data_IF_122582398648
#
_entry.id   IF_122582398648
#
_cell.length_a   1.000
_cell.length_b   1.000
_cell.length_c   1.000
_cell.angle_alpha   90.00
_cell.angle_beta   90.00
_cell.angle_gamma   90.00
#
_symmetry.space_group_name_H-M   'P 1'
#
loop_
_entity.id
_entity.type
_entity.pdbx_description
1 polymer ?
#
# COMPACT_ATOMS: atom_id res chain seq x y z
N UNK A 1 26.08 12.58 5.74
CA UNK A 1 26.70 13.70 5.88
C UNK A 1 25.86 14.41 7.35
N UNK A 2 27.02 15.30 8.17
CA UNK A 2 26.80 15.31 9.45
C UNK A 2 25.27 16.54 9.28
N UNK A 3 24.08 16.41 9.81
CA UNK A 3 22.91 16.89 9.35
C UNK A 3 22.46 17.86 10.32
N UNK A 4 22.95 17.61 11.56
CA UNK A 4 23.07 18.82 12.72
C UNK A 4 22.97 19.81 12.51
N UNK A 5 23.35 20.58 11.41
CA UNK A 5 23.37 21.92 11.65
C UNK A 5 21.77 22.46 10.60
N UNK A 6 21.23 21.50 9.99
CA UNK A 6 20.05 21.22 9.30
C UNK A 6 18.88 21.47 9.94
N UNK A 7 19.27 20.62 11.51
CA UNK A 7 17.82 20.37 12.30
C UNK A 7 17.56 21.28 13.40
N UNK A 8 15.96 22.11 12.83
CA UNK A 8 15.85 23.43 13.98
C UNK A 8 14.99 22.43 15.03
N UNK A 9 16.13 22.40 16.03
CA UNK A 9 15.11 21.28 17.32
C UNK A 9 13.89 22.34 18.05
N UNK A 10 12.70 22.50 17.50
CA UNK A 10 11.35 22.90 17.63
C UNK A 10 11.01 22.30 19.25
N UNK A 11 11.08 22.81 20.64
CA UNK A 11 10.21 22.80 21.86
C UNK A 11 8.63 22.54 21.98
N UNK A 12 8.03 21.77 22.62
CA UNK A 12 6.77 21.97 22.62
C UNK A 12 6.35 23.43 23.35
N UNK A 13 7.18 23.96 24.03
CA UNK A 13 7.15 25.40 24.55
C UNK A 13 6.70 26.25 22.94
N UNK A 14 7.59 26.14 22.51
CA UNK A 14 7.96 26.78 21.43
C UNK A 14 6.25 26.31 20.22
N UNK A 15 5.84 25.62 20.02
CA UNK A 15 4.33 25.46 19.09
C UNK A 15 3.65 26.57 20.63
N UNK A 16 3.48 26.05 21.51
CA UNK A 16 2.61 26.61 22.82
C UNK A 16 2.49 28.45 22.46
N UNK A 17 4.04 28.83 22.02
CA UNK A 17 3.84 30.11 22.16
C UNK A 17 3.55 30.52 20.51
N UNK A 18 3.70 29.81 19.31
CA UNK A 18 2.98 30.30 18.21
C UNK A 18 1.24 30.31 17.73
N UNK A 19 1.02 29.00 18.84
CA UNK A 19 -0.53 29.07 18.94
C UNK A 19 -0.95 30.49 19.70
N UNK A 20 -0.75 30.56 20.55
CA UNK A 20 -1.11 31.29 21.23
C UNK A 20 -0.97 33.04 20.48
N UNK A 21 -0.38 32.55 19.96
CA UNK A 21 0.29 33.72 18.58
C UNK A 21 -1.00 33.91 17.79
N UNK A 22 -0.96 32.77 17.54
CA UNK A 22 -2.81 32.50 16.18
C UNK A 22 -4.07 32.69 16.97
N UNK A 23 -3.99 32.75 18.21
CA UNK A 23 -5.49 33.07 18.77
C UNK A 23 -5.58 34.77 18.56
N UNK A 24 -6.74 35.27 18.73
CA UNK A 24 -7.50 36.43 18.98
C UNK A 24 -7.56 36.79 19.47
N UNK A 25 -6.64 38.52 19.57
CA UNK A 25 -6.81 39.15 20.75
C UNK A 25 -7.87 39.33 21.83
N UNK A 26 -7.86 38.73 22.73
CA UNK A 26 -9.16 39.55 23.72
C UNK A 26 -8.44 38.44 25.01
N UNK A 27 -9.57 39.47 26.36
CA UNK A 27 -9.10 38.89 27.69
C UNK A 27 -9.35 37.13 28.08
N UNK A 28 -10.11 36.69 27.26
CA UNK A 28 -10.61 35.08 27.41
C UNK A 28 -9.79 34.54 27.04
N UNK A 29 -9.04 35.04 25.90
CA UNK A 29 -7.50 34.11 24.94
C UNK A 29 -6.17 34.37 25.30
N UNK A 30 -6.14 35.54 26.46
CA UNK A 30 -4.74 35.91 26.62
C UNK A 30 -5.50 35.34 28.56
N UNK A 31 -5.89 35.14 28.96
CA UNK A 31 -6.52 34.44 30.48
C UNK A 31 -5.15 33.76 30.77
N UNK A 32 -3.98 33.47 31.11
CA UNK A 32 -3.05 32.78 31.79
C UNK A 32 -3.45 32.30 33.02
N UNK A 33 -4.52 32.70 33.55
CA UNK A 33 -5.20 32.03 34.90
C UNK A 33 -6.17 30.65 34.25
N UNK A 34 -6.59 30.79 33.41
CA UNK A 34 -7.92 29.70 32.93
C UNK A 34 -6.94 28.49 32.92
N UNK A 35 -7.35 27.59 33.24
CA UNK A 35 -6.52 26.54 33.68
C UNK A 35 -6.95 25.29 32.50
N UNK A 36 -8.32 25.46 32.38
CA UNK A 36 -8.94 24.98 31.09
C UNK A 36 -8.27 25.43 29.60
N UNK A 37 -7.70 26.31 29.15
CA UNK A 37 -7.47 26.70 28.28
C UNK A 37 -6.05 26.77 28.12
N UNK A 38 -5.19 26.72 29.32
CA UNK A 38 -3.63 27.02 29.28
C UNK A 38 -3.70 25.18 29.03
N UNK A 39 -4.71 24.10 29.67
CA UNK A 39 -4.41 22.47 29.64
C UNK A 39 -4.56 22.17 27.80
N UNK A 40 -5.72 22.90 27.35
CA UNK A 40 -6.12 22.62 25.95
C UNK A 40 -4.17 22.73 24.70
N UNK A 41 -4.54 24.48 25.30
CA UNK A 41 -2.73 24.69 24.34
C UNK A 41 -2.35 24.16 24.45
N UNK A 42 -1.31 23.66 25.68
CA UNK A 42 -0.61 22.62 25.77
C UNK A 42 -0.70 20.84 25.25
N UNK A 43 -1.99 20.98 25.14
CA UNK A 43 -2.40 19.56 24.38
C UNK A 43 -1.94 19.56 22.98
N UNK A 44 -2.51 20.41 22.17
CA UNK A 44 -2.44 21.17 21.12
C UNK A 44 -1.06 21.30 20.63
N UNK A 45 -0.02 21.80 21.23
CA UNK A 45 1.24 22.71 21.43
C UNK A 45 2.29 20.85 21.12
N UNK A 46 1.51 19.78 21.95
CA UNK A 46 2.78 18.63 22.01
C UNK A 46 1.93 17.67 21.41
N UNK A 47 0.35 17.60 20.92
CA UNK A 47 0.38 16.88 19.47
C UNK A 47 0.73 17.72 17.69
N UNK A 48 1.17 18.97 18.28
CA UNK A 48 1.78 19.64 16.80
C UNK A 48 3.18 19.27 16.88
N UNK A 49 4.02 19.05 18.05
CA UNK A 49 5.44 18.79 18.14
C UNK A 49 5.32 17.63 17.56
N UNK A 50 4.59 16.10 18.37
CA UNK A 50 4.57 15.23 17.63
C UNK A 50 4.80 15.17 16.00
N UNK A 51 3.58 15.88 15.91
CA UNK A 51 3.61 15.89 14.08
C UNK A 51 4.62 16.15 13.48
N UNK A 52 5.04 17.18 14.19
CA UNK A 52 6.23 18.21 13.91
C UNK A 52 7.71 16.76 13.44
N UNK A 53 7.46 16.07 14.35
CA UNK A 53 9.09 15.53 14.80
C UNK A 53 8.71 13.94 14.18
N UNK A 54 7.49 13.58 13.30
CA UNK A 54 7.14 12.79 12.36
C UNK A 54 7.63 13.01 11.48
N UNK A 55 7.42 14.21 10.90
CA UNK A 55 7.17 14.75 9.51
C UNK A 55 8.89 14.98 9.29
N UNK A 56 9.42 15.39 10.32
CA UNK A 56 11.04 15.79 10.21
C UNK A 56 11.78 14.36 10.21
N UNK A 57 11.40 13.75 10.94
CA UNK A 57 11.97 12.14 10.83
C UNK A 57 11.27 11.08 9.27
N UNK A 58 10.69 12.08 8.80
CA UNK A 58 10.07 11.67 7.36
C UNK A 58 11.18 12.23 6.22
N UNK A 59 11.73 13.32 6.68
CA UNK A 59 11.78 14.37 5.49
C UNK A 59 13.93 14.13 5.57
N UNK A 60 13.88 14.18 6.56
CA UNK A 60 15.31 13.69 6.98
C UNK A 60 16.04 12.24 7.10
N UNK A 61 14.73 11.29 6.65
CA UNK A 61 15.33 10.46 6.34
C UNK A 61 15.53 10.46 4.54
N UNK A 62 16.16 11.24 4.07
CA UNK A 62 16.47 11.52 2.90
C UNK A 62 17.08 9.93 2.64
N UNK A 63 15.83 9.04 1.52
CA UNK A 63 16.33 7.32 0.87
C UNK A 63 17.23 7.58 0.60
N UNK A 64 18.53 7.64 0.98
CA UNK A 64 20.07 7.09 0.07
C UNK A 64 19.93 5.77 0.46
N UNK A 65 19.44 5.44 -0.64
CA UNK A 65 19.95 3.84 -1.25
C UNK A 65 19.62 2.44 -0.83
N UNK A 66 18.13 2.79 0.18
CA UNK A 66 17.29 1.74 0.45
C UNK A 66 16.02 2.14 0.41
N UNK A 67 15.43 1.95 -0.65
CA UNK A 67 14.23 1.82 -0.89
C UNK A 67 13.36 1.00 -0.31
N UNK A 68 12.70 1.27 0.84
CA UNK A 68 11.88 0.60 1.80
C UNK A 68 10.46 0.46 0.95
N UNK A 69 10.39 -0.84 0.17
CA UNK A 69 9.29 -1.35 -0.50
C UNK A 69 10.27 -2.09 -1.42
N UNK A 70 9.15 -3.10 -1.67
CA UNK A 70 9.27 -4.40 -3.08
C UNK A 70 9.01 -3.41 -4.11
N UNK A 71 10.10 -3.35 -4.76
CA UNK A 71 10.08 -2.73 -6.51
C UNK A 71 8.96 -3.43 -7.47
N UNK A 72 8.56 -3.32 -8.55
CA UNK A 72 8.24 -4.08 -9.57
C UNK A 72 8.84 -5.17 -10.15
N UNK A 73 10.18 -4.67 -10.02
CA UNK A 73 11.17 -5.76 -10.87
C UNK A 73 11.35 -6.80 -9.19
N UNK A 74 10.99 -6.46 -8.11
CA UNK A 74 11.03 -7.41 -6.84
C UNK A 74 10.18 -8.12 -7.21
N UNK A 75 9.22 -7.62 -7.49
CA UNK A 75 8.12 -9.06 -7.69
C UNK A 75 8.22 -9.51 -8.60
N UNK A 76 8.57 -8.95 -10.21
CA UNK A 76 9.28 -10.30 -11.19
C UNK A 76 10.13 -10.89 -10.75
N UNK A 77 11.20 -10.60 -9.76
CA UNK A 77 12.15 -11.50 -9.35
C UNK A 77 11.56 -12.59 -8.90
N UNK A 78 10.74 -12.43 -7.64
CA UNK A 78 9.74 -13.42 -7.05
C UNK A 78 8.96 -14.34 -7.83
N UNK A 79 8.22 -13.91 -8.60
CA UNK A 79 7.30 -14.57 -10.02
C UNK A 79 8.51 -15.52 -10.57
N UNK A 80 9.12 -15.08 -11.05
CA UNK A 80 10.55 -15.65 -11.67
C UNK A 80 10.77 -16.99 -10.52
N UNK A 81 11.33 -16.72 -9.77
CA UNK A 81 11.58 -17.78 -8.49
C UNK A 81 10.62 -18.93 -8.16
N UNK A 82 9.56 -18.28 -8.16
CA UNK A 82 7.82 -19.13 -7.72
C UNK A 82 7.66 -19.57 -8.84
N UNK A 83 7.36 -19.48 -9.56
CA UNK A 83 6.57 -20.09 -11.07
C UNK A 83 7.13 -20.34 -12.09
N UNK A 84 8.57 -19.83 -12.07
CA UNK A 84 9.70 -20.24 -13.20
C UNK A 84 10.08 -18.68 -14.29
N UNK A 85 10.85 -19.51 -14.68
CA UNK A 85 11.47 -17.72 -15.57
C UNK A 85 10.74 -17.64 -16.64
N UNK A 86 9.89 -16.10 -16.97
CA UNK A 86 9.07 -16.07 -17.83
C UNK A 86 7.85 -16.80 -17.89
N UNK A 87 7.65 -17.25 -16.64
CA UNK A 87 6.10 -17.54 -16.35
C UNK A 87 5.09 -16.63 -16.63
N UNK A 88 5.07 -15.41 -16.27
CA UNK A 88 4.52 -14.32 -16.42
C UNK A 88 5.57 -12.86 -16.43
N UNK A 89 4.11 -11.64 -16.18
CA UNK A 89 4.65 -10.41 -15.99
C UNK A 89 4.15 -9.67 -14.84
N UNK A 90 5.07 -8.62 -14.34
CA UNK A 90 4.42 -7.91 -13.02
C UNK A 90 4.44 -6.49 -13.75
N UNK A 91 3.64 -5.45 -13.61
CA UNK A 91 3.38 -4.43 -14.33
C UNK A 91 2.71 -3.47 -13.14
N UNK A 92 3.08 -2.08 -13.46
CA UNK A 92 2.32 -1.24 -13.04
C UNK A 92 1.54 -0.18 -13.58
N UNK A 93 0.90 0.64 -13.11
CA UNK A 93 -0.47 2.15 -14.05
C UNK A 93 0.35 2.95 -13.64
N UNK A 94 0.73 4.30 -13.86
CA UNK A 94 0.68 5.55 -13.93
C UNK A 94 -0.72 6.04 -12.77
N UNK A 95 -1.92 5.49 -13.59
CA UNK A 95 -2.99 5.68 -13.19
C UNK A 95 -3.33 5.19 -11.76
N UNK A 96 -3.04 4.23 -11.57
CA UNK A 96 -3.30 3.29 -10.34
C UNK A 96 -2.24 3.26 -9.16
N UNK A 97 -1.38 4.53 -8.73
CA UNK A 97 -0.35 4.10 -7.74
C UNK A 97 -0.01 3.39 -6.77
N UNK A 98 -1.53 2.40 -6.17
CA UNK A 98 -1.34 1.84 -4.84
C UNK A 98 -1.27 0.16 -5.77
N UNK A 99 -1.67 0.06 -6.53
CA UNK A 99 -1.95 -0.82 -7.69
C UNK A 99 -0.99 -2.14 -8.25
N UNK A 100 -0.36 -3.10 -7.84
CA UNK A 100 0.43 -3.71 -8.90
C UNK A 100 -0.38 -4.79 -9.79
N UNK A 101 -0.30 -5.33 -10.88
CA UNK A 101 -0.43 -5.91 -11.29
C UNK A 101 0.24 -7.18 -11.78
N UNK A 102 -0.02 -8.69 -11.52
CA UNK A 102 0.35 -9.31 -11.74
C UNK A 102 -0.41 -10.53 -12.82
N UNK A 103 0.31 -11.13 -14.09
CA UNK A 103 -0.40 -12.08 -14.78
C UNK A 103 0.77 -13.05 -14.87
N UNK A 104 0.06 -14.12 -15.38
CA UNK A 104 0.65 -15.89 -15.49
C UNK A 104 0.44 -15.85 -17.00
N UNK A 105 1.25 -16.78 -17.85
CA UNK A 105 1.19 -17.39 -18.90
C UNK A 105 0.24 -18.45 -18.69
N UNK A 106 -0.72 -18.92 -20.04
CA UNK A 106 -1.52 -20.22 -19.82
C UNK A 106 -0.86 -20.99 -19.56
N UNK A 107 0.18 -21.58 -19.66
CA UNK A 107 1.34 -22.72 -19.57
C UNK A 107 1.40 -22.71 -18.01
N UNK A 108 1.32 -21.88 -17.17
CA UNK A 108 2.01 -21.28 -15.87
C UNK A 108 0.49 -21.37 -14.73
N UNK A 109 -0.32 -21.59 -15.47
CA UNK A 109 -1.65 -20.99 -14.44
C UNK A 109 -1.75 -22.22 -13.10
N UNK A 110 -1.18 -23.47 -13.59
CA UNK A 110 -1.20 -24.29 -12.31
C UNK A 110 -0.17 -23.67 -11.53
N UNK A 111 0.32 -22.57 -11.42
CA UNK A 111 1.59 -22.25 -10.36
C UNK A 111 0.64 -20.94 -9.54
N UNK A 112 -0.51 -20.86 -9.78
CA UNK A 112 -0.94 -19.51 -9.85
C UNK A 112 -1.33 -19.32 -7.94
N UNK A 113 -1.66 -20.29 -7.71
CA UNK A 113 -1.89 -20.06 -6.04
C UNK A 113 -0.68 -19.93 -5.15
N UNK A 114 0.48 -20.82 -5.67
CA UNK A 114 1.68 -20.99 -5.49
C UNK A 114 2.45 -19.67 -5.47
N UNK A 115 2.53 -18.32 -6.57
CA UNK A 115 3.08 -17.17 -6.68
C UNK A 115 1.91 -16.59 -6.37
N UNK A 116 1.06 -16.49 -5.57
CA UNK A 116 0.13 -15.63 -4.74
C UNK A 116 0.00 -15.67 -3.35
N UNK A 117 0.44 -16.88 -3.27
CA UNK A 117 0.90 -17.46 -1.40
C UNK A 117 2.15 -16.61 -1.33
N UNK A 118 3.08 -16.64 -2.58
CA UNK A 118 4.36 -15.68 -2.16
C UNK A 118 4.19 -14.22 -2.21
N UNK A 119 3.78 -13.43 -3.11
CA UNK A 119 3.23 -12.35 -3.05
C UNK A 119 2.46 -11.77 -1.87
N UNK A 120 1.87 -12.92 -0.89
CA UNK A 120 0.76 -11.64 0.01
C UNK A 120 2.03 -11.74 1.31
N UNK A 121 2.84 -12.87 0.95
CA UNK A 121 4.01 -13.35 2.35
C UNK A 121 4.96 -11.44 2.48
N UNK A 122 4.81 -10.72 1.27
CA UNK A 122 5.45 -9.54 1.19
C UNK A 122 4.60 -8.05 0.40
N UNK A 123 3.35 -8.31 0.81
CA UNK A 123 2.34 -7.45 0.28
C UNK A 123 2.17 -6.25 1.43
N UNK A 124 2.82 -4.96 0.50
CA UNK A 124 2.87 -3.99 1.46
C UNK A 124 1.70 -3.30 1.81
N UNK A 125 1.10 -3.15 3.49
CA UNK A 125 0.44 -2.18 3.92
C UNK A 125 -0.65 -1.19 2.87
N UNK A 126 -0.31 -1.00 2.08
CA UNK A 126 -1.32 0.47 1.20
C UNK A 126 -0.74 -0.33 -0.40
N UNK A 127 -0.27 -1.13 -0.61
CA UNK A 127 -0.52 -1.85 -1.83
C UNK A 127 -1.61 -2.66 -2.30
N UNK A 128 -2.31 -3.01 -3.06
CA UNK A 128 -3.11 -3.96 -3.55
C UNK A 128 -2.28 -4.61 -4.89
N UNK A 129 -2.89 -5.93 -4.63
CA UNK A 129 -1.95 -6.98 -5.76
C UNK A 129 -3.08 -7.87 -6.41
N UNK A 130 -3.36 -6.71 -7.86
CA UNK A 130 -4.75 -7.83 -8.97
C UNK A 130 -3.88 -8.52 -9.83
N UNK A 131 -4.34 -9.89 -9.69
CA UNK A 131 -4.40 -10.97 -10.63
C UNK A 131 -4.83 -10.71 -12.31
N UNK A 132 -4.25 -10.35 -13.03
CA UNK A 132 -4.82 -10.76 -14.05
C UNK A 132 -4.86 -11.84 -15.01
N UNK A 133 -6.06 -12.92 -15.66
CA UNK A 133 -5.69 -13.94 -16.24
C UNK A 133 -6.02 -13.25 -17.44
N UNK A 134 -5.14 -13.58 -18.86
CA UNK A 134 -5.42 -13.98 -20.07
C UNK A 134 -6.06 -15.48 -20.49
N UNK A 135 -6.73 -15.42 -21.12
CA UNK A 135 -7.09 -17.31 -21.81
C UNK A 135 -6.94 -16.86 -23.19
N UNK A 136 -5.88 -17.54 -23.52
CA UNK A 136 -6.55 -17.91 -25.31
C UNK A 136 -7.28 -19.10 -25.38
N UNK A 137 -8.37 -18.56 -25.16
CA UNK A 137 -9.31 -19.72 -25.70
C UNK A 137 -9.23 -20.19 -27.32
N UNK A 138 -8.51 -20.71 -27.64
CA UNK A 138 -8.32 -21.92 -29.16
C UNK A 138 -10.07 -22.49 -29.09
N UNK A 139 -10.68 -21.78 -30.55
CA UNK A 139 -12.34 -22.45 -30.64
C UNK A 139 -12.47 -23.89 -31.00
N UNK A 140 -11.35 -24.59 -30.81
CA UNK A 140 -11.39 -26.01 -31.12
C UNK A 140 -12.27 -26.21 -29.84
N UNK A 141 -11.46 -26.58 -28.95
CA UNK A 141 -11.88 -26.91 -27.79
C UNK A 141 -13.88 -26.68 -26.92
N UNK A 142 -14.03 -25.53 -28.03
CA UNK A 142 -15.58 -25.05 -27.45
C UNK A 142 -16.30 -25.92 -28.07
N UNK A 143 -15.94 -26.16 -29.27
CA UNK A 143 -16.31 -27.38 -30.57
C UNK A 143 -16.18 -28.85 -29.83
N UNK A 144 -15.17 -28.86 -29.08
CA UNK A 144 -15.14 -30.41 -28.32
C UNK A 144 -16.15 -30.36 -27.33
N UNK A 145 -16.09 -29.64 -26.64
CA UNK A 145 -16.88 -29.37 -25.27
C UNK A 145 -18.85 -29.74 -25.70
N UNK A 146 -18.85 -29.12 -26.50
CA UNK A 146 -20.32 -28.99 -26.99
C UNK A 146 -21.01 -30.63 -27.35
N UNK A 147 -19.90 -31.27 -27.82
CA UNK A 147 -19.97 -32.78 -28.30
C UNK A 147 -20.34 -33.65 -27.19
N UNK A 148 -19.66 -32.94 -26.15
CA UNK A 148 -19.90 -33.86 -25.18
C UNK A 148 -21.18 -33.58 -23.91
N UNK A 149 -21.50 -32.50 -23.96
CA UNK A 149 -22.44 -32.37 -23.01
C UNK A 149 -23.78 -32.64 -23.93
N UNK A 150 -23.99 -33.21 -24.86
CA UNK A 150 -25.51 -33.57 -25.20
C UNK A 150 -25.62 -34.88 -24.98
N UNK A 151 -24.58 -36.01 -24.07
CA UNK A 151 -25.39 -37.50 -24.13
C UNK A 151 -25.10 -37.72 -21.90
N UNK A 152 -26.05 -36.60 -21.81
CA UNK A 152 -26.92 -37.05 -20.33
C UNK A 152 -28.41 -37.35 -20.57
N UNK A 153 -28.19 -38.41 -20.60
CA UNK A 153 -29.32 -39.31 -20.53
C UNK A 153 -29.98 -39.08 -19.01
N UNK A 154 -30.99 -38.01 -19.02
CA UNK A 154 -31.88 -38.22 -17.42
C UNK A 154 -32.67 -39.50 -17.73
N UNK A 155 -32.31 -40.65 -16.79
CA UNK A 155 -33.64 -41.44 -16.86
C UNK A 155 -33.78 -41.18 -15.76
N UNK A 156 -36.02 -40.84 -15.91
CA UNK A 156 -36.53 -40.78 -14.75
C UNK A 156 -36.90 -42.54 -13.77
N UNK A 157 -36.75 -42.73 -12.49
CA UNK A 157 -37.39 -43.89 -12.06
C UNK A 157 -38.24 -43.39 -11.80
N UNK A 158 -39.70 -44.15 -12.16
CA UNK A 158 -40.78 -44.12 -11.40
C UNK A 158 -41.04 -45.45 -10.74
N UNK A 159 -41.46 -45.25 -9.47
CA UNK A 159 -41.90 -46.29 -8.42
C UNK A 159 -42.09 -47.80 -8.98
#
# INVERSE_FOLDING_TARGET
MDTSDLIIEYSAGDFEGAYQGLLPKGEYWQDTENLELASTIKGIAKDFKQTHDEIELSLLTEFEEQQFGWKVSDYQSLLNTTAGQQSGMVFDKVSEPNLIYASLYDSFRHLSIQAWQAFEKYRLPHTEVAWVYHSAFIVHHQMANYRHIRNLHKYEVTQ
#
